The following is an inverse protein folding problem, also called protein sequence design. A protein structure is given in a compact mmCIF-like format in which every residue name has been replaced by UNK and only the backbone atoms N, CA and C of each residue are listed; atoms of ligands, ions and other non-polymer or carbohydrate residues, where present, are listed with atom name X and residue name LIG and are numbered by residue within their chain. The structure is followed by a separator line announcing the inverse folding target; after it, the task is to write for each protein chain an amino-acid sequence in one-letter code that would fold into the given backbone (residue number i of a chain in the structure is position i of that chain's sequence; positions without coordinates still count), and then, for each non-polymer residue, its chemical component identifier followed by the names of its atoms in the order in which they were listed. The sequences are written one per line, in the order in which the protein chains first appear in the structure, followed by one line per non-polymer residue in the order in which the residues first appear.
data_IF_555494609708
#
_entry.id   IF_555494609708
#
_cell.length_a   1.000
_cell.length_b   1.000
_cell.length_c   1.000
_cell.angle_alpha   90.00
_cell.angle_beta   90.00
_cell.angle_gamma   90.00
#
_symmetry.space_group_name_H-M   'P 1'
#
loop_
_entity.id
_entity.type
_entity.pdbx_description
1 polymer ?
#
# COMPACT_ATOMS: atom_id res chain seq x y z
N UNK A 1 10.82 -9.58 36.61
CA UNK A 1 9.45 -9.31 35.89
C UNK A 1 9.32 -10.31 34.98
N UNK A 2 7.58 -10.71 35.20
CA UNK A 2 7.72 -11.96 34.40
C UNK A 2 7.70 -11.55 32.86
N UNK A 3 8.00 -13.22 32.40
CA UNK A 3 8.50 -13.32 30.98
C UNK A 3 7.25 -12.55 30.43
N UNK A 4 6.21 -13.51 30.63
CA UNK A 4 5.05 -13.26 29.97
C UNK A 4 4.26 -12.44 30.05
N UNK A 5 4.16 -11.44 31.04
CA UNK A 5 4.09 -9.85 31.33
C UNK A 5 5.23 -9.07 30.28
N UNK A 6 6.07 -9.22 29.83
CA UNK A 6 7.06 -8.47 29.11
C UNK A 6 6.88 -8.83 27.68
N UNK A 7 6.35 -10.13 27.48
CA UNK A 7 5.82 -10.28 25.99
C UNK A 7 4.07 -9.57 25.94
N UNK A 8 3.51 -9.81 26.82
CA UNK A 8 2.24 -9.00 26.28
C UNK A 8 1.99 -7.64 26.01
N UNK A 9 3.45 -7.22 26.72
CA UNK A 9 3.83 -5.54 26.50
C UNK A 9 4.20 -5.27 25.17
N UNK A 10 5.05 -6.25 24.78
CA UNK A 10 5.74 -5.66 23.44
C UNK A 10 4.32 -6.42 22.28
N UNK A 11 3.54 -7.12 22.43
CA UNK A 11 2.91 -7.70 21.55
C UNK A 11 1.70 -6.51 21.73
N UNK A 12 1.72 -5.43 22.60
CA UNK A 12 0.37 -4.37 22.92
C UNK A 12 0.76 -3.31 21.58
N UNK A 13 2.03 -3.10 22.23
CA UNK A 13 3.07 -1.87 21.37
C UNK A 13 3.33 -2.39 20.01
N UNK A 14 3.39 -3.79 19.67
CA UNK A 14 3.30 -3.77 18.07
C UNK A 14 2.29 -3.31 17.20
N UNK A 15 0.98 -4.14 18.26
CA UNK A 15 -0.67 -4.19 17.70
C UNK A 15 -0.82 -2.19 17.40
N UNK A 16 -0.03 -1.64 18.22
CA UNK A 16 -0.26 -0.02 18.46
C UNK A 16 0.44 0.53 17.38
N UNK A 17 1.94 0.26 17.18
CA UNK A 17 2.63 0.59 16.14
C UNK A 17 1.86 -0.20 14.49
N UNK A 18 0.70 -1.36 14.72
CA UNK A 18 0.72 -1.98 13.13
C UNK A 18 -0.68 -0.80 13.16
N UNK A 19 -1.12 -0.42 14.28
CA UNK A 19 -2.83 0.39 13.70
C UNK A 19 -2.08 1.76 13.66
N UNK A 20 -1.17 2.13 13.66
CA UNK A 20 -0.68 3.77 13.11
C UNK A 20 -0.45 3.17 11.49
N UNK A 21 0.18 2.06 11.04
CA UNK A 21 0.67 2.10 9.69
C UNK A 21 -0.82 1.59 8.55
N UNK A 22 -1.59 2.63 8.96
CA UNK A 22 -2.68 2.45 7.55
C UNK A 22 -2.30 3.55 6.78
N UNK A 23 -2.22 2.89 5.44
CA UNK A 23 -2.35 4.16 4.70
C UNK A 23 -3.73 4.23 3.66
N UNK A 24 -4.04 5.65 3.20
CA UNK A 24 -4.95 5.88 2.25
C UNK A 24 -4.84 6.57 0.93
N UNK A 25 -3.20 7.15 1.02
CA UNK A 25 -2.79 8.22 -0.31
C UNK A 25 -1.60 7.66 -0.30
N UNK A 26 -1.23 7.61 -1.82
CA UNK A 26 -0.14 7.34 -2.75
C UNK A 26 1.46 7.46 -2.22
N UNK A 27 0.89 8.82 -1.58
CA UNK A 27 2.60 9.86 -0.91
C UNK A 27 2.78 8.97 0.22
N UNK A 28 1.83 8.78 1.14
CA UNK A 28 2.03 8.86 2.48
C UNK A 28 2.45 7.27 2.44
N UNK A 29 2.16 6.32 1.91
CA UNK A 29 2.59 5.13 1.79
C UNK A 29 3.90 4.83 1.12
N UNK A 30 4.26 5.65 0.20
CA UNK A 30 5.28 5.83 -0.29
C UNK A 30 6.53 6.29 0.30
N UNK A 31 6.00 7.18 1.29
CA UNK A 31 6.82 8.07 1.83
C UNK A 31 7.33 7.02 3.03
N UNK A 32 6.43 6.04 3.30
CA UNK A 32 6.63 5.08 4.54
C UNK A 32 7.47 3.67 4.16
N UNK A 33 7.43 3.38 2.68
CA UNK A 33 8.67 2.76 2.43
C UNK A 33 9.98 2.68 2.05
N UNK A 34 10.11 3.93 1.52
CA UNK A 34 11.27 4.80 1.40
C UNK A 34 11.81 5.22 2.67
N UNK A 35 11.29 5.50 3.56
CA UNK A 35 11.97 6.78 4.74
C UNK A 35 11.77 5.50 5.26
N UNK A 36 10.87 4.78 6.37
CA UNK A 36 11.35 4.00 7.59
C UNK A 36 11.78 2.20 7.01
N UNK A 37 11.58 2.49 5.69
CA UNK A 37 12.05 0.77 5.24
C UNK A 37 11.98 -0.47 6.08
N UNK A 38 10.49 -0.81 6.57
CA UNK A 38 9.89 -1.43 6.91
C UNK A 38 10.69 -2.75 7.49
N UNK A 39 10.81 -3.78 8.65
CA UNK A 39 11.37 -4.90 8.35
C UNK A 39 9.84 -6.08 8.25
N UNK A 40 10.61 -6.96 7.83
CA UNK A 40 10.02 -8.15 7.56
C UNK A 40 8.83 -8.74 8.51
N UNK A 41 8.63 -8.37 9.50
CA UNK A 41 7.39 -8.39 10.65
C UNK A 41 6.57 -7.08 10.95
N UNK A 42 6.59 -5.93 10.24
CA UNK A 42 6.12 -5.24 9.81
C UNK A 42 4.71 -5.14 9.23
N UNK A 43 3.37 -5.65 9.60
CA UNK A 43 2.21 -5.19 9.06
C UNK A 43 2.04 -3.92 8.82
N UNK A 44 1.15 -3.84 7.16
CA UNK A 44 0.20 -2.54 7.03
C UNK A 44 -0.50 -2.62 6.43
N UNK A 45 -1.58 -1.88 6.57
CA UNK A 45 -3.03 -1.92 6.01
C UNK A 45 -2.60 -0.67 4.83
N UNK A 46 -3.75 -1.08 3.98
CA UNK A 46 -3.66 -0.53 3.14
C UNK A 46 -5.16 -0.11 2.01
N UNK A 47 -5.23 1.41 2.02
CA UNK A 47 -7.05 1.46 1.83
C UNK A 47 -7.04 2.38 0.76
N UNK A 48 -7.12 1.85 -0.62
CA UNK A 48 -6.82 2.84 -1.93
C UNK A 48 -7.86 2.25 -2.81
N UNK A 49 -7.69 3.20 -4.12
CA UNK A 49 -8.86 3.09 -4.97
C UNK A 49 -8.40 2.48 -6.31
N UNK A 50 -8.78 1.36 -6.67
CA UNK A 50 -8.04 0.09 -7.61
C UNK A 50 -8.67 0.63 -8.63
N UNK A 51 -7.33 1.17 -9.77
CA UNK A 51 -7.15 1.42 -10.92
C UNK A 51 -7.61 0.55 -12.42
N UNK A 52 -6.56 -0.28 -11.95
CA UNK A 52 -6.16 -1.10 -13.18
C UNK A 52 -5.79 -2.39 -12.17
N UNK A 53 -6.09 -3.63 -12.39
CA UNK A 53 -5.69 -5.32 -12.26
C UNK A 53 -5.39 -6.08 -13.53
N UNK A 54 -4.10 -6.58 -13.44
CA UNK A 54 -3.31 -7.47 -14.99
C UNK A 54 -2.58 -8.21 -14.15
N UNK A 55 -2.96 -9.31 -15.22
CA UNK A 55 -1.99 -10.43 -14.67
C UNK A 55 -0.07 -10.48 -15.54
N UNK A 56 0.53 -10.37 -14.81
CA UNK A 56 2.10 -10.24 -15.33
C UNK A 56 2.17 -12.01 -15.91
N UNK A 57 3.02 -11.28 -17.28
CA UNK A 57 3.54 -12.26 -17.94
C UNK A 57 4.13 -13.25 -17.77
N UNK A 58 3.96 -14.88 -17.58
CA UNK A 58 5.09 -15.65 -16.99
C UNK A 58 4.04 -16.39 -15.70
N UNK A 59 3.00 -16.12 -15.54
CA UNK A 59 1.82 -16.52 -14.83
C UNK A 59 2.40 -16.84 -12.94
N UNK A 60 2.82 -15.69 -12.60
CA UNK A 60 2.86 -16.49 -11.01
C UNK A 60 2.29 -15.12 -10.31
N UNK A 61 1.36 -14.11 -10.94
CA UNK A 61 0.71 -13.25 -10.21
C UNK A 61 -0.09 -12.01 -11.04
N UNK A 62 -0.86 -11.17 -9.88
CA UNK A 62 -1.50 -10.40 -10.40
C UNK A 62 -1.03 -9.12 -10.14
N UNK A 63 -0.97 -7.94 -10.65
CA UNK A 63 -0.79 -6.14 -10.40
C UNK A 63 -1.63 -5.77 -9.98
N UNK A 64 -2.08 -5.30 -9.36
CA UNK A 64 -2.95 -4.30 -8.43
C UNK A 64 -2.29 -2.97 -8.66
N UNK A 65 -2.97 -1.71 -9.77
CA UNK A 65 -2.13 -0.64 -9.35
C UNK A 65 -3.53 -0.10 -9.00
N UNK A 66 -3.21 1.08 -8.16
CA UNK A 66 -3.69 1.44 -7.21
C UNK A 66 -3.73 3.29 -6.99
N UNK A 67 -4.55 3.97 -6.29
CA UNK A 67 -4.58 5.52 -6.25
C UNK A 67 -5.35 5.96 -5.16
N UNK A 68 -5.38 7.31 -5.10
CA UNK A 68 -5.91 7.50 -3.77
C UNK A 68 -7.06 7.35 -3.58
N UNK A 69 -7.52 7.01 -2.00
CA UNK A 69 -8.92 6.48 -1.74
C UNK A 69 -9.64 7.37 -1.71
N UNK A 70 -9.48 8.64 -1.74
CA UNK A 70 -10.18 10.16 -1.98
C UNK A 70 -10.53 10.07 -3.51
N UNK A 71 -9.78 9.48 -4.28
CA UNK A 71 -10.08 9.46 -5.70
C UNK A 71 -11.56 9.02 -5.87
N UNK A 72 -11.79 8.09 -5.57
CA UNK A 72 -13.21 7.05 -5.82
C UNK A 72 -14.20 8.07 -6.33
N UNK A 73 -14.52 9.22 -5.65
CA UNK A 73 -15.75 10.30 -5.74
C UNK A 73 -15.61 10.71 -7.27
N UNK A 74 -14.27 10.76 -7.81
CA UNK A 74 -14.02 11.31 -9.00
C UNK A 74 -13.35 10.37 -10.04
N UNK A 75 -13.52 9.16 -9.85
CA UNK A 75 -12.67 7.89 -10.65
C UNK A 75 -12.78 8.23 -11.95
N UNK A 76 -13.39 8.57 -12.92
CA UNK A 76 -13.12 8.63 -14.36
C UNK A 76 -12.42 9.65 -14.88
N UNK A 77 -12.66 10.82 -13.84
CA UNK A 77 -12.05 12.30 -14.33
C UNK A 77 -10.26 12.09 -14.01
N UNK A 78 -10.27 11.30 -12.43
CA UNK A 78 -8.90 11.07 -12.48
C UNK A 78 -8.14 9.78 -13.10
N UNK A 79 -8.47 8.71 -13.77
CA UNK A 79 -8.23 7.93 -14.51
C UNK A 79 -7.92 8.23 -15.94
N UNK A 80 -8.76 9.59 -16.64
CA UNK A 80 -8.37 10.10 -17.54
C UNK A 80 -6.95 10.76 -17.81
N UNK A 81 -7.30 11.49 -16.67
CA UNK A 81 -5.85 12.92 -16.66
C UNK A 81 -4.70 11.92 -16.17
N UNK A 82 -4.56 10.97 -15.64
CA UNK A 82 -3.77 10.00 -15.62
C UNK A 82 -3.11 8.87 -16.41
N UNK A 83 -4.23 9.12 -17.54
CA UNK A 83 -3.86 8.16 -18.54
C UNK A 83 -3.43 9.22 -20.36
N UNK A 84 -3.05 10.74 -19.71
CA UNK A 84 -2.53 11.39 -20.92
C UNK A 84 -1.11 11.80 -19.89
N UNK A 85 -0.83 11.32 -18.89
CA UNK A 85 0.26 11.45 -18.18
C UNK A 85 1.35 10.42 -19.01
N UNK A 86 2.71 10.76 -19.37
CA UNK A 86 3.57 9.93 -19.61
C UNK A 86 4.05 9.35 -18.36
N UNK A 87 4.82 7.81 -18.69
CA UNK A 87 4.74 7.00 -17.63
C UNK A 87 5.65 7.33 -16.16
N UNK A 88 6.63 8.13 -16.63
CA UNK A 88 7.36 8.54 -15.74
C UNK A 88 6.45 9.86 -15.03
N UNK A 89 5.87 10.26 -15.43
CA UNK A 89 4.99 11.53 -14.68
C UNK A 89 3.81 10.99 -14.07
N UNK A 90 3.39 9.93 -14.71
CA UNK A 90 2.38 9.14 -13.44
C UNK A 90 2.58 8.55 -12.56
N UNK A 91 4.12 8.00 -12.26
CA UNK A 91 4.58 7.13 -11.13
C UNK A 91 4.35 7.78 -9.58
N UNK A 92 4.22 9.21 -9.84
CA UNK A 92 4.10 9.83 -7.82
C UNK A 92 2.50 9.31 -7.89
N UNK A 93 1.77 9.08 -8.42
CA UNK A 93 0.51 9.50 -8.20
C UNK A 93 -0.43 7.67 -8.42
N UNK A 94 0.38 6.79 -8.50
CA UNK A 94 0.10 5.44 -8.43
C UNK A 94 1.56 4.69 -7.74
N UNK A 95 0.41 3.24 -7.23
CA UNK A 95 1.04 2.50 -5.98
C UNK A 95 0.98 1.37 -6.80
N UNK A 96 1.80 0.56 -6.90
CA UNK A 96 1.46 -1.06 -7.54
C UNK A 96 1.89 -2.23 -6.52
N UNK A 97 0.70 -3.02 -6.28
CA UNK A 97 1.04 -4.30 -5.44
C UNK A 97 0.91 -5.18 -6.04
N UNK A 98 2.39 -6.08 -5.84
CA UNK A 98 2.03 -7.55 -6.47
C UNK A 98 1.61 -8.55 -5.36
N UNK A 99 0.16 -9.24 -5.95
CA UNK A 99 -0.25 -10.63 -5.69
C UNK A 99 -0.21 -11.85 -6.22
N UNK A 100 1.03 -12.85 -5.33
CA UNK A 100 1.52 -14.16 -6.34
C UNK A 100 0.21 -15.56 -5.72
N UNK A 101 0.38 -15.67 -6.78
CA UNK A 101 -0.70 -16.88 -6.68
C UNK A 101 -0.28 -18.13 -5.64
N UNK A 102 -1.24 -18.57 -5.02
CA UNK A 102 -0.95 -19.84 -3.54
C UNK A 102 -0.28 -20.99 -4.19
#
# INVERSE_FOLDING_TARGET
MDLLEAIRKEVLKQKEEESLNFFSTVGDFREFITTAKPATDVSVTVKMTCWMSERVNGDHGIRVTLIDANQRAFFDSTVEALGELTVVKRKPHITQIMVWDA
#
